data_IF_095867484755
#
_entry.id   IF_095867484755
#
_cell.length_a   1.000
_cell.length_b   1.000
_cell.length_c   1.000
_cell.angle_alpha   90.00
_cell.angle_beta   90.00
_cell.angle_gamma   90.00
#
_symmetry.space_group_name_H-M   'P 1'
#
loop_
_entity.id
_entity.type
_entity.pdbx_description
1 polymer ?
#
# COMPACT_ATOMS: atom_id res chain seq x y z
N UNK A 1 23.26 35.20 -25.42
CA UNK A 1 21.84 35.95 -24.82
C UNK A 1 20.78 35.77 -24.63
N UNK A 2 19.91 34.99 -24.59
CA UNK A 2 19.71 34.85 -23.16
C UNK A 2 19.82 33.24 -22.96
N UNK A 3 19.87 32.40 -22.10
CA UNK A 3 20.00 31.66 -21.44
C UNK A 3 18.36 30.77 -20.88
N UNK A 4 17.47 30.40 -21.99
CA UNK A 4 16.11 30.17 -20.98
C UNK A 4 16.26 28.84 -20.39
N UNK A 5 16.77 29.07 -19.43
CA UNK A 5 16.84 27.59 -18.07
C UNK A 5 15.83 26.84 -18.27
N UNK A 6 15.59 25.53 -19.10
CA UNK A 6 14.56 24.45 -18.78
C UNK A 6 14.94 24.37 -17.50
N UNK A 7 13.49 24.40 -16.91
CA UNK A 7 13.63 23.77 -15.50
C UNK A 7 13.64 22.41 -15.61
N UNK A 8 14.46 21.45 -14.58
CA UNK A 8 14.60 19.93 -14.93
C UNK A 8 13.34 19.60 -15.01
N UNK A 9 12.74 19.02 -15.76
CA UNK A 9 11.92 18.18 -16.53
C UNK A 9 12.10 16.76 -15.54
N UNK A 10 11.30 16.54 -14.30
CA UNK A 10 11.94 15.22 -14.06
C UNK A 10 11.52 14.33 -14.92
N UNK A 11 12.40 13.24 -15.49
CA UNK A 11 12.16 12.32 -16.18
C UNK A 11 10.78 11.35 -15.30
N UNK A 12 10.02 11.31 -16.84
CA UNK A 12 9.05 9.96 -16.61
C UNK A 12 9.55 8.71 -15.93
N UNK A 13 11.29 8.26 -16.14
CA UNK A 13 11.90 7.58 -15.11
C UNK A 13 11.97 7.06 -13.97
N UNK A 14 12.33 9.08 -13.11
CA UNK A 14 12.12 9.02 -11.68
C UNK A 14 10.66 9.38 -11.09
N UNK A 15 9.45 9.73 -11.84
CA UNK A 15 8.20 9.72 -11.73
C UNK A 15 7.47 8.29 -11.46
N UNK A 16 8.14 7.42 -11.78
CA UNK A 16 7.83 5.84 -12.45
C UNK A 16 8.65 4.99 -10.96
N UNK A 17 9.87 5.34 -11.18
CA UNK A 17 10.35 4.70 -9.81
C UNK A 17 10.12 5.34 -8.59
N UNK A 18 9.68 5.83 -8.52
CA UNK A 18 9.51 7.56 -7.00
C UNK A 18 8.02 6.54 -6.65
N UNK A 19 7.29 6.19 -7.53
CA UNK A 19 5.46 6.56 -7.07
C UNK A 19 5.02 5.14 -7.52
N UNK A 20 5.55 3.98 -8.29
CA UNK A 20 4.63 3.28 -9.13
C UNK A 20 4.32 2.08 -7.32
N UNK A 21 5.55 1.53 -6.32
CA UNK A 21 5.50 0.92 -5.61
C UNK A 21 4.38 1.40 -4.43
N UNK A 22 4.39 2.94 -4.14
CA UNK A 22 3.28 3.41 -2.98
C UNK A 22 1.67 3.61 -4.06
N UNK A 23 1.65 3.71 -5.03
CA UNK A 23 0.14 3.49 -5.99
C UNK A 23 -0.15 1.75 -5.41
N UNK A 24 0.72 1.30 -5.90
CA UNK A 24 0.59 -0.43 -6.05
C UNK A 24 0.07 -1.46 -4.61
N UNK A 25 1.07 -0.69 -3.85
CA UNK A 25 0.24 -0.96 -2.65
C UNK A 25 -1.00 -0.38 -1.57
N UNK A 26 -1.15 0.69 -2.51
CA UNK A 26 -2.43 1.27 -1.88
C UNK A 26 -3.54 0.34 -2.55
N UNK A 27 -3.35 0.10 -3.64
CA UNK A 27 -4.59 -0.75 -4.76
C UNK A 27 -4.86 -2.01 -3.83
N UNK A 28 -3.36 -2.48 -3.49
CA UNK A 28 -3.41 -4.11 -2.91
C UNK A 28 -4.41 -4.11 -1.51
N UNK A 29 -3.78 -2.90 -0.77
CA UNK A 29 -4.68 -1.90 0.36
C UNK A 29 -6.00 -1.74 0.17
N UNK A 30 -6.57 -1.31 -0.89
CA UNK A 30 -8.21 -1.72 -1.42
C UNK A 30 -8.51 -2.90 -1.93
N UNK A 31 -7.88 -3.76 -1.91
CA UNK A 31 -8.50 -5.33 -1.72
C UNK A 31 -7.99 -5.64 -3.19
N UNK A 32 -7.32 -5.44 -3.95
CA UNK A 32 -6.62 -5.55 -5.41
C UNK A 32 -6.30 -6.72 -5.20
N UNK A 33 -6.57 -7.87 -6.15
CA UNK A 33 -5.86 -8.81 -6.15
C UNK A 33 -4.30 -8.42 -7.05
N UNK A 34 -2.97 -9.33 -7.29
CA UNK A 34 -1.61 -8.62 -7.48
C UNK A 34 -2.23 -8.21 -9.26
N UNK A 35 -2.75 -8.94 -10.30
CA UNK A 35 -2.95 -9.05 -11.36
C UNK A 35 -3.57 -7.45 -12.01
N UNK A 36 -4.57 -7.28 -11.06
CA UNK A 36 -5.54 -5.82 -10.99
C UNK A 36 -5.02 -4.64 -10.44
N UNK A 37 -3.95 -4.82 -9.32
CA UNK A 37 -3.28 -4.19 -9.01
C UNK A 37 -1.76 -3.84 -9.98
N UNK A 38 -1.09 -4.63 -10.82
CA UNK A 38 -0.08 -4.44 -11.18
C UNK A 38 -0.62 -3.29 -12.70
N UNK A 39 -1.89 -4.09 -13.21
CA UNK A 39 -2.58 -3.66 -14.72
C UNK A 39 -3.18 -1.98 -14.18
N UNK A 40 -3.76 -1.45 -12.67
CA UNK A 40 -4.38 -0.47 -12.75
C UNK A 40 -3.40 0.65 -11.67
N UNK A 41 -2.14 0.01 -11.86
CA UNK A 41 -0.85 0.95 -11.43
C UNK A 41 -0.39 1.67 -12.91
N UNK A 42 0.35 0.56 -13.72
CA UNK A 42 0.47 0.93 -15.01
C UNK A 42 -0.65 1.83 -15.52
N UNK A 43 -1.39 1.44 -15.88
CA UNK A 43 -3.06 2.82 -16.79
C UNK A 43 -2.90 3.71 -15.80
N UNK A 44 -2.55 3.78 -14.53
CA UNK A 44 -1.94 5.34 -13.90
C UNK A 44 -1.44 5.94 -13.77
N UNK A 45 -0.04 5.44 -14.26
CA UNK A 45 1.26 6.43 -14.51
C UNK A 45 0.88 6.41 -15.92
N UNK A 46 0.41 5.66 -16.74
CA UNK A 46 0.25 6.15 -18.48
C UNK A 46 -0.63 7.31 -18.37
N UNK A 47 -1.67 7.18 -17.56
CA UNK A 47 -2.77 8.59 -17.29
C UNK A 47 -1.89 10.32 -16.82
N UNK A 48 -0.64 10.17 -16.21
CA UNK A 48 -0.62 10.89 -15.93
C UNK A 48 0.93 10.82 -16.86
N UNK A 49 1.82 10.33 -16.87
CA UNK A 49 2.68 10.62 -18.33
C UNK A 49 2.31 11.38 -19.43
N UNK A 50 0.76 10.72 -20.23
CA UNK A 50 0.73 11.32 -21.29
C UNK A 50 -0.35 12.55 -21.26
N UNK A 51 -0.32 12.96 -19.83
CA UNK A 51 -1.14 14.33 -19.90
C UNK A 51 0.20 15.34 -20.38
N UNK A 52 -0.46 16.50 -21.16
CA UNK A 52 0.24 17.33 -21.28
C UNK A 52 0.54 18.59 -20.56
N UNK A 53 -0.06 18.51 -20.11
CA UNK A 53 0.53 19.72 -18.85
C UNK A 53 0.56 19.22 -17.20
N UNK A 54 1.27 17.52 -17.09
CA UNK A 54 1.39 17.32 -15.97
C UNK A 54 2.43 17.86 -15.30
N UNK A 55 1.87 19.27 -14.39
CA UNK A 55 3.66 19.08 -14.12
C UNK A 55 3.59 18.32 -12.22
N UNK A 56 4.99 18.12 -11.80
CA UNK A 56 5.37 17.65 -10.77
C UNK A 56 5.72 19.02 -9.65
N UNK A 57 4.25 19.44 -8.61
CA UNK A 57 4.51 20.33 -7.69
C UNK A 57 5.40 19.66 -6.41
N UNK A 58 5.11 18.93 -5.75
CA UNK A 58 5.89 18.36 -4.93
C UNK A 58 5.49 16.85 -5.00
N UNK A 59 6.49 15.77 -3.85
CA UNK A 59 6.80 14.79 -4.14
C UNK A 59 5.26 14.21 -3.28
N UNK A 60 4.91 14.56 -2.03
CA UNK A 60 3.21 14.21 -1.25
C UNK A 60 2.35 14.86 -1.95
N UNK A 61 2.14 15.64 -3.14
CA UNK A 61 1.23 16.30 -3.77
C UNK A 61 0.61 15.34 -4.82
N UNK A 62 2.06 14.93 -5.86
CA UNK A 62 1.94 14.05 -6.84
C UNK A 62 1.32 12.72 -6.24
N UNK A 63 2.12 12.04 -5.32
CA UNK A 63 1.75 10.95 -4.67
C UNK A 63 0.27 10.77 -4.70
N UNK A 64 -0.12 12.02 -3.76
CA UNK A 64 -1.80 12.22 -3.63
C UNK A 64 -2.72 11.95 -4.93
N UNK A 65 -1.98 12.85 -5.48
CA UNK A 65 -2.85 12.75 -7.03
C UNK A 65 -2.94 11.39 -7.66
N UNK A 66 -1.77 10.38 -7.87
CA UNK A 66 -1.70 9.35 -8.56
C UNK A 66 -2.58 8.37 -7.57
N UNK A 67 -2.55 8.43 -5.88
CA UNK A 67 -3.95 7.61 -5.68
C UNK A 67 -5.20 7.86 -5.78
N UNK A 68 -5.40 9.35 -6.05
CA UNK A 68 -6.78 9.82 -6.51
C UNK A 68 -7.43 8.95 -7.68
N UNK A 69 -6.22 9.15 -8.65
CA UNK A 69 -6.20 8.60 -10.02
C UNK A 69 -6.19 7.31 -10.00
N UNK A 70 -5.53 6.59 -9.51
CA UNK A 70 -5.39 4.55 -9.22
C UNK A 70 -7.24 4.50 -8.53
N UNK A 71 -7.23 5.11 -7.64
CA UNK A 71 -8.87 4.77 -7.16
C UNK A 71 -10.09 5.20 -7.95
N UNK A 72 -9.62 6.00 -8.80
CA UNK A 72 -10.69 6.47 -9.75
C UNK A 72 -11.36 5.13 -10.75
N UNK A 73 -9.48 4.47 -11.04
CA UNK A 73 -9.80 3.44 -12.25
C UNK A 73 -10.58 2.18 -11.45
N UNK A 74 -9.93 2.45 -10.24
CA UNK A 74 -10.68 0.82 -9.70
C UNK A 74 -12.29 0.90 -9.54
N UNK A 75 -12.64 1.76 -8.91
CA UNK A 75 -14.23 2.43 -9.03
C UNK A 75 -14.84 2.02 -9.91
N UNK A 76 -14.06 2.61 -11.84
CA UNK A 76 -14.68 2.05 -13.09
C UNK A 76 -13.95 0.80 -13.21
N UNK A 77 -13.56 0.20 -12.69
CA UNK A 77 -13.61 -1.15 -13.05
C UNK A 77 -14.87 -1.83 -12.57
N UNK A 78 -14.79 -1.69 -10.96
CA UNK A 78 -15.66 -2.71 -10.68
C UNK A 78 -17.68 -2.13 -11.18
N UNK A 79 -17.68 -0.98 -11.33
CA UNK A 79 -19.08 -0.04 -11.78
C UNK A 79 -18.92 -1.05 -13.49
N UNK A 80 -17.66 -1.26 -14.06
CA UNK A 80 -17.83 -2.04 -15.75
C UNK A 80 -18.14 -3.69 -15.67
N UNK A 81 -18.00 -4.02 -14.42
CA UNK A 81 -17.93 -5.77 -14.57
C UNK A 81 -19.09 -6.03 -13.95
N UNK A 82 -19.99 -5.07 -13.31
CA UNK A 82 -21.41 -5.24 -13.21
C UNK A 82 -21.72 -5.84 -11.88
N UNK A 83 -21.00 -6.07 -10.85
CA UNK A 83 -20.48 -6.33 -9.23
C UNK A 83 -21.03 -4.75 -8.81
N UNK A 84 -21.91 -4.18 -8.54
CA UNK A 84 -22.68 -3.74 -7.41
C UNK A 84 -22.03 -2.04 -6.99
N UNK A 85 -22.92 -1.51 -6.56
CA UNK A 85 -22.94 -0.07 -6.21
C UNK A 85 -22.22 -0.07 -4.54
N UNK A 86 -20.79 0.18 -5.04
CA UNK A 86 -20.02 0.40 -3.85
C UNK A 86 -19.45 1.98 -3.74
N UNK A 87 -20.48 2.40 -2.66
CA UNK A 87 -19.76 3.95 -2.45
C UNK A 87 -18.76 3.51 -1.44
N UNK A 88 -17.62 3.17 -2.24
CA UNK A 88 -16.15 3.50 -1.99
C UNK A 88 -15.61 4.80 -1.71
N UNK A 89 -16.63 5.64 -0.76
CA UNK A 89 -15.48 6.78 0.23
C UNK A 89 -14.20 7.07 0.27
N UNK A 90 -13.34 7.81 -0.67
CA UNK A 90 -12.15 7.91 -0.67
C UNK A 90 -11.59 8.35 0.82
N UNK A 91 -12.36 9.43 1.34
CA UNK A 91 -11.70 10.15 2.58
C UNK A 91 -10.70 9.59 3.58
N UNK A 92 -11.63 8.17 4.32
CA UNK A 92 -11.01 7.93 5.47
C UNK A 92 -10.25 7.08 4.94
N UNK A 93 -10.03 6.68 3.71
CA UNK A 93 -8.76 5.64 3.67
C UNK A 93 -7.61 6.69 3.12
N UNK A 94 -7.93 7.67 2.49
CA UNK A 94 -6.45 8.73 2.33
C UNK A 94 -5.88 9.61 3.43
N UNK A 95 -6.69 9.49 4.70
CA UNK A 95 -6.20 9.86 5.97
C UNK A 95 -5.76 8.78 6.75
N UNK A 96 -6.06 7.48 6.50
CA UNK A 96 -5.11 6.27 7.23
C UNK A 96 -4.18 6.78 6.28
N UNK A 97 -3.95 6.23 4.96
CA UNK A 97 -2.76 6.14 4.36
C UNK A 97 -1.95 7.35 4.35
N UNK A 98 -2.38 8.54 4.00
CA UNK A 98 -1.69 9.69 4.84
C UNK A 98 -0.60 9.60 5.99
N UNK A 99 -1.75 8.47 7.46
CA UNK A 99 -0.83 9.00 8.79
C UNK A 99 0.14 7.60 8.36
N UNK A 100 -0.07 6.66 7.57
CA UNK A 100 1.19 5.48 7.61
C UNK A 100 2.50 5.79 6.58
N UNK A 101 1.80 6.57 5.48
CA UNK A 101 3.06 6.73 4.58
C UNK A 101 3.31 8.43 4.41
N UNK A 102 2.80 9.49 5.30
CA UNK A 102 2.89 10.85 5.24
C UNK A 102 4.33 11.47 5.14
N UNK A 103 5.13 10.75 4.92
CA UNK A 103 6.96 10.83 5.01
C UNK A 103 7.78 10.15 4.18
N UNK A 104 6.82 8.90 3.88
CA UNK A 104 7.51 8.05 2.78
C UNK A 104 6.81 7.65 1.62
N UNK A 105 7.00 7.88 -0.13
CA UNK A 105 5.68 8.09 -0.54
C UNK A 105 5.55 6.22 -1.58
N UNK A 106 6.68 5.23 -0.73
CA UNK A 106 6.85 4.20 -0.85
C UNK A 106 6.37 3.57 -0.17
N UNK A 107 6.55 3.64 0.92
CA UNK A 107 6.20 2.75 2.34
C UNK A 107 7.23 2.22 2.42
N UNK A 108 8.57 2.04 2.09
CA UNK A 108 9.51 1.39 2.45
C UNK A 108 9.78 1.44 4.16
N UNK A 109 10.20 2.74 4.87
CA UNK A 109 10.64 2.88 5.86
C UNK A 109 9.33 2.18 7.11
N UNK A 110 8.39 2.57 6.95
CA UNK A 110 7.13 1.52 7.42
C UNK A 110 7.30 0.06 7.03
N UNK A 111 8.10 -0.38 5.94
CA UNK A 111 8.03 -1.66 6.01
C UNK A 111 9.13 -2.49 6.54
N UNK A 112 10.60 -1.70 6.56
CA UNK A 112 11.67 -1.78 7.27
C UNK A 112 11.66 -1.81 8.68
N UNK A 113 10.72 -0.73 9.03
CA UNK A 113 10.57 -1.02 10.47
C UNK A 113 9.37 -2.41 10.80
N UNK A 114 8.49 -2.35 10.18
CA UNK A 114 8.23 -3.63 10.17
C UNK A 114 8.12 -5.31 9.85
N UNK A 115 9.49 -5.44 9.10
CA UNK A 115 10.22 -6.02 8.63
C UNK A 115 11.32 -6.78 10.27
N UNK A 116 11.71 -5.68 10.75
CA UNK A 116 12.10 -5.68 12.25
C UNK A 116 10.93 -6.09 13.32
N UNK A 117 10.04 -5.65 12.97
CA UNK A 117 8.85 -5.81 14.23
C UNK A 117 8.04 -7.50 14.11
N UNK A 118 8.56 -8.12 12.90
CA UNK A 118 8.41 -9.07 12.26
C UNK A 118 9.36 -10.25 12.99
N UNK A 119 10.20 -9.85 13.33
CA UNK A 119 11.55 -10.87 14.28
C UNK A 119 11.10 -10.73 15.55
N UNK A 120 10.61 -9.88 15.86
CA UNK A 120 9.65 -9.94 17.75
C UNK A 120 8.50 -10.76 17.77
N UNK A 121 7.65 -11.13 16.33
CA UNK A 121 6.46 -12.39 16.62
C UNK A 121 7.40 -13.71 16.94
N UNK A 122 6.82 -14.79 17.92
CA UNK A 122 6.86 -15.98 17.83
C UNK A 122 6.51 -16.83 16.10
N UNK A 123 7.57 -17.85 16.11
CA UNK A 123 8.03 -18.58 14.60
C UNK A 123 6.17 -19.05 14.41
N UNK A 124 4.76 -19.54 15.31
CA UNK A 124 4.02 -19.37 15.26
C UNK A 124 3.13 -18.54 14.71
N UNK A 125 3.54 -17.46 15.12
CA UNK A 125 2.80 -16.06 14.93
C UNK A 125 2.95 -15.77 13.18
N UNK A 126 4.49 -15.47 13.17
CA UNK A 126 5.13 -15.27 11.53
C UNK A 126 4.33 -16.25 10.82
N UNK A 127 4.66 -17.76 10.80
CA UNK A 127 4.38 -18.59 9.90
C UNK A 127 2.49 -18.53 9.57
N UNK A 128 1.77 -18.34 10.99
CA UNK A 128 0.13 -17.80 10.75
C UNK A 128 -0.07 -16.77 10.07
N UNK A 129 0.74 -15.84 10.32
CA UNK A 129 0.64 -14.48 9.14
C UNK A 129 0.80 -15.01 8.26
N UNK A 130 2.11 -15.58 7.61
CA UNK A 130 2.88 -15.77 6.24
C UNK A 130 1.65 -16.46 5.50
N UNK A 131 0.84 -17.63 6.03
CA UNK A 131 0.24 -18.40 5.41
C UNK A 131 -1.00 -17.48 5.24
N UNK A 132 -1.63 -16.87 5.94
CA UNK A 132 -2.54 -15.64 5.82
C UNK A 132 -2.31 -14.84 4.01
N UNK A 133 -1.29 -14.20 4.23
CA UNK A 133 -1.39 -13.18 3.77
C UNK A 133 -0.53 -13.30 2.65
N UNK A 134 0.48 -14.46 2.39
CA UNK A 134 1.46 -14.55 1.14
C UNK A 134 0.98 -15.68 0.80
N UNK A 135 0.26 -16.84 1.38
CA UNK A 135 -0.27 -18.17 1.05
C UNK A 135 -2.01 -17.98 0.83
N UNK A 136 -2.79 -16.80 1.16
CA UNK A 136 -4.37 -16.88 1.03
C UNK A 136 -4.77 -17.59 1.70
N UNK A 137 -4.11 -18.70 2.68
CA UNK A 137 -4.35 -19.91 3.68
C UNK A 137 -5.92 -19.13 4.29
N UNK A 138 -7.19 -20.09 4.00
CA UNK A 138 -7.85 -20.45 5.40
C UNK A 138 -7.35 -20.37 6.54
N UNK A 139 -8.50 -20.10 7.27
CA UNK A 139 -7.88 -20.09 8.61
C UNK A 139 -8.32 -21.77 9.50
N UNK A 140 -8.91 -22.51 8.49
CA UNK A 140 -9.15 -23.90 8.90
C UNK A 140 -7.89 -24.38 8.23
N UNK A 141 -6.98 -24.14 7.43
CA UNK A 141 -5.91 -24.74 6.71
C UNK A 141 -4.52 -24.26 7.99
N UNK A 142 -4.45 -23.02 8.43
CA UNK A 142 -3.43 -22.69 9.56
C UNK A 142 -3.52 -23.23 10.92
N UNK A 143 -4.90 -23.57 11.28
CA UNK A 143 -5.43 -24.41 12.42
C UNK A 143 -4.47 -25.78 12.44
N UNK A 144 -4.89 -26.28 11.17
CA UNK A 144 -4.93 -27.65 10.70
C UNK A 144 -3.14 -27.22 10.68
N UNK A 145 -2.19 -26.42 10.13
CA UNK A 145 -0.69 -26.59 9.97
C UNK A 145 -0.10 -26.63 11.44
N UNK A 146 -0.57 -25.56 12.08
CA UNK A 146 0.02 -25.10 13.57
C UNK A 146 -0.52 -26.06 14.33
N UNK A 147 -1.90 -27.58 14.27
CA UNK A 147 -2.05 -28.44 15.22
C UNK A 147 -2.69 -27.42 16.27
N UNK A 148 -3.56 -26.54 15.82
CA UNK A 148 -4.72 -25.73 16.89
C UNK A 148 -6.20 -25.83 16.33
N UNK A 149 -6.90 -25.16 17.05
CA UNK A 149 -8.08 -25.03 16.56
C UNK A 149 -8.14 -23.58 15.98
N UNK A 150 -9.41 -23.36 15.10
CA UNK A 150 -9.52 -22.39 14.17
C UNK A 150 -9.55 -21.15 15.19
N UNK A 151 -10.33 -21.10 15.83
CA UNK A 151 -10.16 -19.83 16.68
C UNK A 151 -8.91 -19.58 17.46
N UNK A 152 -8.10 -20.84 17.75
CA UNK A 152 -6.66 -20.64 18.41
C UNK A 152 -5.97 -19.54 17.07
N UNK A 153 -6.48 -20.39 15.82
CA UNK A 153 -5.63 -19.77 14.52
C UNK A 153 -5.69 -18.11 14.95
N UNK A 154 -7.28 -17.96 14.89
CA UNK A 154 -7.77 -16.20 15.11
C UNK A 154 -7.29 -15.22 16.01
N UNK A 155 -7.23 -16.41 17.52
CA UNK A 155 -6.68 -15.09 18.34
C UNK A 155 -4.97 -15.30 18.21
N UNK A 156 -4.16 -15.83 17.97
CA UNK A 156 -2.37 -16.12 17.30
C UNK A 156 -2.64 -14.93 16.33
N UNK A 157 -3.30 -14.91 15.57
CA UNK A 157 -3.10 -14.08 13.79
C UNK A 157 -3.14 -12.59 14.74
N UNK A 158 -4.80 -12.35 15.72
CA UNK A 158 -4.97 -11.37 15.85
C UNK A 158 -3.98 -10.58 17.37
N UNK A 159 -3.43 -11.76 18.04
CA UNK A 159 -2.76 -10.83 18.69
C UNK A 159 -1.04 -10.53 18.50
N UNK A 160 -0.91 -11.22 16.93
CA UNK A 160 0.00 -11.15 16.62
C UNK A 160 -0.12 -9.28 15.72
N UNK A 161 -1.14 -8.97 15.04
CA UNK A 161 -1.18 -8.04 14.53
C UNK A 161 -1.44 -6.73 15.58
N UNK A 162 -1.73 -7.11 17.05
CA UNK A 162 -1.18 -5.82 17.81
C UNK A 162 -0.24 -5.38 18.21
N UNK A 163 0.71 -6.63 18.65
CA UNK A 163 2.14 -6.81 18.72
C UNK A 163 2.48 -5.80 17.55
N UNK A 164 2.34 -6.34 16.60
CA UNK A 164 2.91 -5.80 15.39
C UNK A 164 2.87 -4.37 14.98
N UNK A 165 1.67 -4.14 15.26
CA UNK A 165 1.09 -2.62 15.33
C UNK A 165 1.69 -1.40 16.13
N UNK A 166 1.39 -2.15 17.79
CA UNK A 166 2.39 -1.28 18.98
C UNK A 166 3.96 -0.90 18.22
N UNK A 167 4.54 -2.10 17.96
CA UNK A 167 5.80 -2.22 17.70
C UNK A 167 6.34 -1.17 16.46
N UNK A 168 5.60 -0.98 15.06
CA UNK A 168 5.84 -0.03 14.01
C UNK A 168 5.63 1.15 14.98
N UNK A 169 4.12 1.72 15.24
CA UNK A 169 3.94 2.54 16.17
C UNK A 169 5.19 3.30 17.45
N UNK A 170 5.75 2.76 17.77
CA UNK A 170 7.03 2.59 18.56
C UNK A 170 8.03 3.85 18.09
N UNK A 171 8.28 2.80 16.76
CA UNK A 171 9.39 2.83 15.87
C UNK A 171 9.40 4.26 15.15
N UNK A 172 7.83 4.51 14.84
CA UNK A 172 7.41 5.72 13.94
C UNK A 172 7.50 6.83 14.84
N UNK A 173 7.17 6.76 16.03
CA UNK A 173 7.42 8.01 16.76
C UNK A 173 8.76 8.52 17.65
N UNK A 174 9.57 7.36 17.59
CA UNK A 174 11.23 7.10 18.42
C UNK A 174 11.98 7.73 17.35
N UNK A 175 11.28 8.91 16.36
CA UNK A 175 12.24 9.10 15.10
C UNK A 175 12.83 10.62 15.49
N UNK A 176 12.46 11.04 16.24
CA UNK A 176 12.72 12.09 16.95
C UNK A 176 14.05 12.45 18.14
N UNK A 177 14.88 12.30 17.85
CA UNK A 177 16.56 12.56 18.59
C UNK A 177 17.84 12.77 17.16
#
# INVERSE_FOLDING_TARGET
>A
MSDEEAEPHRSAEDLIRRHQVGVWRYLRMLGCDESLADDLTQETLLKVLCRDEFTQHSDHATASYLRRTAHNLLISYHRKGGRTKTTITSDPLDEIWNRWAGRDLSGDETLDRLKVCMESLTDRARLALKMRFADEASRAEIAAALDITEHGARNLMQRAKIQLRECVQSKMSGTEF
#
